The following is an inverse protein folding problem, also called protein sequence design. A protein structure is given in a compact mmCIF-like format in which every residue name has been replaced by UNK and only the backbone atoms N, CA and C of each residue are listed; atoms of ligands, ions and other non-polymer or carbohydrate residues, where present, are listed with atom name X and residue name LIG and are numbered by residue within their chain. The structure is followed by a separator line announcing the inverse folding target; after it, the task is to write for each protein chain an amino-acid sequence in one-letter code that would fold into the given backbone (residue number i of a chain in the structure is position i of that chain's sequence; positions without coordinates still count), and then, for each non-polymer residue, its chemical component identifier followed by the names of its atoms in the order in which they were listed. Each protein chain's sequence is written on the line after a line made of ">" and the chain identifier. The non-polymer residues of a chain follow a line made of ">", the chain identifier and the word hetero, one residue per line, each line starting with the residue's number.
data_IF_046046435722
#
_entry.id   IF_046046435722
#
_cell.length_a   1.000
_cell.length_b   1.000
_cell.length_c   1.000
_cell.angle_alpha   90.00
_cell.angle_beta   90.00
_cell.angle_gamma   90.00
#
_symmetry.space_group_name_H-M   'P 1'
#
loop_
_entity.id
_entity.type
_entity.pdbx_description
1 polymer ?
#
# COMPACT_ATOMS: atom_id res chain seq x y z
N UNK A 1 -4.43 -26.66 8.70
CA UNK A 1 -2.33 -26.08 8.24
C UNK A 1 -2.63 -24.69 7.41
N UNK A 2 -3.33 -24.38 6.73
CA UNK A 2 -3.23 -23.34 5.85
C UNK A 2 -2.66 -21.53 6.00
N UNK A 3 -3.91 -21.63 7.26
CA UNK A 3 -3.97 -19.73 7.34
C UNK A 3 -3.08 -19.84 8.47
N UNK A 4 -2.74 -20.51 9.25
CA UNK A 4 -1.18 -20.28 10.12
C UNK A 4 0.45 -19.61 9.54
N UNK A 5 0.29 -20.14 8.69
CA UNK A 5 1.50 -19.92 7.49
C UNK A 5 1.58 -18.26 6.92
N UNK A 6 0.34 -18.19 6.68
CA UNK A 6 0.03 -16.68 5.94
C UNK A 6 0.35 -16.31 7.19
N UNK A 7 -0.14 -16.32 8.53
CA UNK A 7 -0.71 -15.40 9.26
C UNK A 7 0.58 -14.76 10.38
N UNK A 8 1.82 -16.46 9.97
CA UNK A 8 3.27 -16.04 10.86
C UNK A 8 4.18 -14.93 9.50
N UNK A 9 3.57 -15.14 7.96
CA UNK A 9 4.22 -14.40 7.54
C UNK A 9 3.73 -12.70 7.33
N UNK A 10 2.68 -12.75 8.07
CA UNK A 10 1.48 -11.40 8.08
C UNK A 10 2.04 -10.41 9.00
N UNK A 11 3.03 -11.01 9.81
CA UNK A 11 3.31 -10.31 11.32
C UNK A 11 5.09 -10.80 11.76
N UNK A 12 5.51 -9.61 11.09
CA UNK A 12 7.24 -10.02 11.60
C UNK A 12 7.39 -8.57 12.42
N UNK A 13 8.61 -8.68 13.15
CA UNK A 13 8.84 -7.63 13.64
C UNK A 13 10.03 -7.37 12.50
N UNK A 14 9.67 -5.66 12.51
CA UNK A 14 11.21 -4.67 11.63
C UNK A 14 11.94 -3.80 12.82
N UNK A 15 12.73 -3.78 12.48
CA UNK A 15 13.50 -2.93 13.57
C UNK A 15 14.18 -1.82 12.46
N UNK A 16 14.04 -0.22 12.89
CA UNK A 16 14.89 1.03 12.01
C UNK A 16 16.17 0.67 12.11
N UNK A 17 17.11 0.86 11.08
CA UNK A 17 18.24 0.54 11.10
C UNK A 17 18.99 1.71 10.19
N UNK A 18 20.11 2.46 10.81
CA UNK A 18 21.08 3.20 9.61
C UNK A 18 22.37 2.77 9.34
N UNK A 19 22.14 2.76 7.76
CA UNK A 19 23.03 2.01 7.49
C UNK A 19 23.90 2.52 5.88
N UNK A 20 24.96 2.18 5.55
CA UNK A 20 25.01 3.14 4.26
C UNK A 20 24.37 2.73 3.22
N UNK A 21 24.02 3.63 2.29
CA UNK A 21 23.17 3.05 0.98
C UNK A 21 23.63 2.20 0.49
N UNK A 22 25.05 1.80 -0.23
CA UNK A 22 26.00 1.16 -0.89
C UNK A 22 25.94 -0.38 0.04
N UNK A 23 25.24 -0.56 1.01
CA UNK A 23 25.43 -1.99 2.20
C UNK A 23 24.04 -1.88 1.66
N UNK A 24 22.87 -1.35 2.10
CA UNK A 24 21.33 -1.38 1.46
C UNK A 24 21.13 -2.27 0.14
N UNK A 25 21.75 -1.20 -1.09
CA UNK A 25 21.66 -1.54 -2.48
C UNK A 25 22.31 -2.73 -2.35
N UNK A 26 23.18 -3.09 -1.83
CA UNK A 26 23.87 -4.42 -2.31
C UNK A 26 23.80 -4.53 -3.87
N UNK A 27 24.41 -4.01 -5.30
CA UNK A 27 24.47 -3.74 -6.47
C UNK A 27 22.85 -3.77 -7.38
N UNK A 28 21.76 -3.59 -6.20
CA UNK A 28 20.94 -3.31 -6.99
C UNK A 28 20.38 -1.80 -7.65
N UNK A 29 20.13 -1.65 -8.55
CA UNK A 29 19.49 -0.44 -9.05
C UNK A 29 18.58 0.87 -7.88
N UNK A 30 19.03 1.41 -7.68
CA UNK A 30 18.40 2.64 -6.96
C UNK A 30 17.99 4.09 -7.61
N UNK A 31 16.70 4.50 -7.29
CA UNK A 31 16.84 6.12 -7.64
C UNK A 31 15.71 6.74 -6.61
N UNK A 32 16.35 8.34 -6.67
CA UNK A 32 15.82 8.97 -5.92
C UNK A 32 14.51 9.22 -6.34
N UNK A 33 13.01 8.73 -5.01
CA UNK A 33 11.84 9.18 -5.57
C UNK A 33 11.32 9.83 -4.61
N UNK A 34 11.03 10.79 -4.41
CA UNK A 34 10.14 11.66 -3.60
C UNK A 34 8.16 11.66 -3.89
N UNK A 35 7.99 10.44 -3.68
CA UNK A 35 6.69 10.64 -4.44
C UNK A 35 5.66 11.31 -4.89
N UNK A 36 5.61 12.28 -3.26
CA UNK A 36 4.41 12.85 -2.72
C UNK A 36 4.81 14.41 -2.70
N UNK A 37 5.89 14.75 -3.39
CA UNK A 37 6.62 16.84 -3.37
C UNK A 37 5.18 16.98 -4.57
N UNK A 38 4.73 16.52 -5.06
CA UNK A 38 3.66 16.94 -6.47
C UNK A 38 2.60 17.60 -5.64
N UNK A 39 2.31 16.59 -4.41
CA UNK A 39 0.60 17.02 -4.00
C UNK A 39 1.16 17.78 -2.04
N UNK A 40 2.25 17.74 -1.46
CA UNK A 40 2.91 17.78 -0.31
C UNK A 40 3.88 18.58 -0.28
N UNK A 41 4.17 19.81 0.27
CA UNK A 41 5.56 20.40 0.90
C UNK A 41 6.17 19.39 1.53
N UNK A 42 7.56 19.12 1.49
CA UNK A 42 8.19 18.11 2.26
C UNK A 42 8.25 19.39 3.45
N UNK A 43 8.64 18.59 4.97
CA UNK A 43 9.65 19.31 6.29
C UNK A 43 10.85 19.51 5.92
N UNK A 44 11.23 20.68 6.85
CA UNK A 44 12.63 21.03 6.81
C UNK A 44 13.49 19.90 6.85
N UNK A 45 14.65 19.76 5.97
CA UNK A 45 15.58 18.45 6.09
C UNK A 45 16.18 18.00 7.46
N UNK A 46 16.52 19.81 8.46
CA UNK A 46 16.48 18.59 9.87
C UNK A 46 15.76 18.34 10.54
N UNK A 47 14.27 18.71 10.50
CA UNK A 47 13.59 17.35 11.14
C UNK A 47 13.25 16.06 10.65
N UNK A 48 13.34 16.05 9.29
CA UNK A 48 13.27 14.91 8.60
C UNK A 48 14.14 13.99 9.51
N UNK A 49 15.64 14.84 8.97
CA UNK A 49 16.67 13.87 10.09
C UNK A 49 16.86 13.41 11.09
N UNK A 50 16.18 14.43 12.05
CA UNK A 50 15.80 14.41 13.57
C UNK A 50 14.85 13.37 13.72
N UNK A 51 13.57 13.44 13.24
CA UNK A 51 13.22 12.61 13.35
C UNK A 51 13.37 10.61 12.90
N UNK A 52 13.87 10.84 11.68
CA UNK A 52 14.58 9.13 11.68
C UNK A 52 16.03 8.85 12.45
N UNK A 53 16.47 9.94 13.10
CA UNK A 53 17.83 9.19 14.06
C UNK A 53 16.28 8.95 15.47
N UNK A 54 15.89 9.51 15.82
CA UNK A 54 14.58 9.37 16.88
C UNK A 54 14.30 7.51 16.86
N UNK A 55 14.06 7.41 15.47
CA UNK A 55 13.44 6.21 15.57
C UNK A 55 14.11 4.80 14.97
N UNK A 56 15.94 4.91 14.98
CA UNK A 56 16.82 4.34 15.03
C UNK A 56 16.08 3.10 16.07
N UNK A 57 16.60 1.83 16.07
CA UNK A 57 16.71 0.56 17.04
C UNK A 57 15.20 0.48 17.10
N UNK A 58 13.92 1.27 16.88
CA UNK A 58 12.59 0.97 17.59
C UNK A 58 12.32 -0.65 16.80
N UNK A 59 11.59 -0.68 17.24
CA UNK A 59 10.81 -2.82 16.72
C UNK A 59 9.14 -1.98 16.34
N UNK A 60 9.23 -2.09 15.30
CA UNK A 60 7.87 -1.84 14.94
C UNK A 60 6.65 -3.25 14.04
N UNK A 61 5.98 -3.40 14.54
CA UNK A 61 5.23 -4.68 13.79
C UNK A 61 5.52 -3.79 12.31
N UNK A 62 5.96 -5.64 11.65
CA UNK A 62 6.06 -5.24 10.66
C UNK A 62 5.51 -6.25 9.33
N UNK A 63 4.59 -6.00 8.99
CA UNK A 63 3.32 -6.63 7.77
C UNK A 63 4.26 -6.92 6.43
N UNK A 64 4.65 -7.90 5.76
CA UNK A 64 5.35 -7.58 4.29
C UNK A 64 4.77 -7.55 3.30
N UNK A 65 3.14 -7.60 3.37
CA UNK A 65 2.16 -7.62 2.29
C UNK A 65 1.90 -5.96 2.39
N UNK A 66 1.61 -4.98 3.45
CA UNK A 66 1.22 -3.74 3.44
C UNK A 66 2.03 -2.95 4.25
N UNK A 67 2.62 -1.75 3.29
CA UNK A 67 2.31 -0.23 4.23
C UNK A 67 3.67 0.44 4.58
N UNK A 68 4.24 -0.81 5.44
CA UNK A 68 5.12 -0.22 7.00
C UNK A 68 6.63 0.68 6.38
N UNK A 69 7.51 0.30 5.35
CA UNK A 69 8.49 1.25 4.72
C UNK A 69 7.89 2.30 4.23
N UNK A 70 6.79 2.18 2.83
CA UNK A 70 6.67 3.53 2.52
C UNK A 70 5.72 4.35 3.67
N UNK A 71 4.95 4.59 4.28
CA UNK A 71 4.17 4.79 5.20
C UNK A 71 5.22 5.70 6.60
N UNK A 72 6.08 4.94 6.86
CA UNK A 72 7.41 4.69 7.62
C UNK A 72 8.38 6.40 6.75
N UNK A 73 8.69 6.38 5.72
CA UNK A 73 9.72 7.16 4.65
C UNK A 73 8.65 8.57 4.52
N UNK A 74 7.26 8.43 4.43
CA UNK A 74 6.25 9.14 3.85
C UNK A 74 6.02 10.13 4.96
N UNK A 75 6.10 9.49 6.33
CA UNK A 75 5.33 10.16 7.57
C UNK A 75 6.50 10.92 8.28
N UNK A 76 7.60 10.29 7.89
CA UNK A 76 9.17 11.32 8.05
C UNK A 76 8.61 11.96 6.96
N UNK A 77 8.90 12.28 5.92
CA UNK A 77 8.99 13.42 5.38
C UNK A 77 7.97 14.55 5.03
N UNK A 78 6.69 14.20 4.64
CA UNK A 78 5.82 14.24 4.74
C UNK A 78 4.69 15.19 6.10
N UNK A 79 5.23 14.71 7.02
CA UNK A 79 4.14 14.24 8.11
C UNK A 79 3.04 13.49 8.05
N UNK A 80 2.92 12.61 7.14
CA UNK A 80 1.66 11.97 6.51
C UNK A 80 2.00 10.69 6.21
N UNK A 81 1.25 9.44 6.73
CA UNK A 81 1.91 8.33 5.90
C UNK A 81 0.99 7.78 4.98
N UNK A 82 0.96 7.86 3.42
CA UNK A 82 0.62 7.57 2.63
C UNK A 82 1.06 6.11 1.84
N UNK A 83 0.49 5.25 0.94
CA UNK A 83 1.00 4.48 0.21
C UNK A 83 0.10 4.42 -1.25
N UNK A 84 0.70 4.13 -2.19
CA UNK A 84 0.12 3.98 -3.62
C UNK A 84 -1.03 2.90 -3.52
N UNK A 85 -0.86 1.77 -3.16
CA UNK A 85 -1.26 0.51 -3.36
C UNK A 85 -2.90 0.48 -3.20
N UNK A 86 -3.19 1.48 -2.12
CA UNK A 86 -4.62 0.67 -1.73
C UNK A 86 -5.56 1.28 -2.44
N UNK A 87 -5.63 2.47 -3.60
CA UNK A 87 -6.52 2.43 -4.41
C UNK A 87 -6.81 1.63 -5.40
N UNK A 88 -5.60 1.18 -5.46
CA UNK A 88 -6.50 0.04 -6.53
C UNK A 88 -6.82 -1.34 -6.51
N UNK A 89 -7.11 -1.75 -5.57
CA UNK A 89 -7.50 -2.88 -4.73
C UNK A 89 -8.99 -2.85 -4.40
N UNK A 90 -9.34 -1.67 -3.73
CA UNK A 90 -10.03 -0.83 -3.35
C UNK A 90 -11.37 -0.68 -5.25
N UNK A 91 -11.11 -0.03 -5.89
CA UNK A 91 -11.27 0.51 -7.27
C UNK A 91 -11.42 -0.45 -7.96
N UNK A 92 -11.10 -1.78 -7.93
CA UNK A 92 -10.94 -2.94 -8.68
C UNK A 92 -12.35 -3.74 -8.19
N UNK A 93 -12.84 -4.20 -6.81
CA UNK A 93 -13.62 -4.56 -6.32
C UNK A 93 -14.82 -3.87 -6.51
N UNK A 94 -14.45 -2.64 -6.19
CA UNK A 94 -15.84 -1.90 -6.85
C UNK A 94 -16.59 -2.21 -8.23
N UNK A 95 -15.86 -1.92 -9.50
CA UNK A 95 -15.96 -2.35 -10.38
C UNK A 95 -16.56 -3.41 -10.70
N UNK A 96 -15.40 -5.01 -9.96
CA UNK A 96 -16.33 -6.27 -10.70
C UNK A 96 -17.70 -6.34 -9.83
N UNK A 97 -18.02 -6.07 -8.49
CA UNK A 97 -19.28 -6.07 -8.11
C UNK A 97 -20.32 -5.01 -9.08
N UNK A 98 -20.13 -4.40 -9.65
CA UNK A 98 -21.06 -3.44 -10.33
C UNK A 98 -21.00 -3.56 -11.81
N UNK A 99 -20.14 -4.47 -12.33
CA UNK A 99 -20.35 -5.03 -13.55
C UNK A 99 -20.85 -6.48 -13.57
N UNK A 100 -20.83 -7.44 -12.52
CA UNK A 100 -21.51 -8.80 -12.47
C UNK A 100 -23.49 -8.44 -12.47
N UNK A 101 -23.35 -6.92 -11.20
CA UNK A 101 -25.17 -7.25 -11.32
C UNK A 101 -26.04 -6.66 -12.37
N UNK A 102 -24.84 -5.72 -13.49
CA UNK A 102 -25.83 -5.13 -14.03
C UNK A 102 -25.55 -6.24 -15.47
N UNK A 103 -25.22 -7.28 -15.30
CA UNK A 103 -25.32 -8.16 -16.72
C UNK A 103 -26.58 -9.18 -16.23
N UNK A 104 -26.45 -9.56 -14.76
CA UNK A 104 -27.73 -10.19 -14.43
C UNK A 104 -28.81 -9.87 -14.08
N UNK A 105 -28.83 -8.76 -13.93
CA UNK A 105 -30.53 -7.91 -14.43
C UNK A 105 -30.98 -7.85 -15.63
N UNK A 106 -29.83 -7.08 -16.70
CA UNK A 106 -29.89 -7.48 -18.24
C UNK A 106 -30.67 -9.38 -18.79
N UNK A 107 -30.28 -9.48 -18.46
CA UNK A 107 -30.50 -10.89 -18.44
C UNK A 107 -31.21 -11.51 -18.28
N UNK A 108 -32.21 -11.40 -16.85
CA UNK A 108 -33.16 -11.58 -16.17
C UNK A 108 -34.16 -10.49 -17.21
N UNK A 109 -34.12 -9.34 -17.54
CA UNK A 109 -35.14 -8.24 -17.90
C UNK A 109 -35.33 -8.74 -19.38
N UNK A 110 -34.19 -8.89 -20.33
CA UNK A 110 -34.22 -9.65 -21.74
C UNK A 110 -34.87 -10.93 -21.71
N UNK A 111 -34.93 -12.03 -20.95
CA UNK A 111 -35.77 -13.29 -20.89
C UNK A 111 -37.35 -13.21 -20.66
N UNK A 112 -37.16 -12.30 -19.50
CA UNK A 112 -38.85 -12.04 -18.99
C UNK A 112 -39.53 -11.00 -20.32
N UNK A 113 -39.25 -10.42 -21.01
CA UNK A 113 -39.67 -9.55 -22.29
C UNK A 113 -39.58 -10.69 -23.39
N UNK A 114 -38.62 -11.54 -23.57
CA UNK A 114 -38.88 -12.86 -24.42
C UNK A 114 -40.07 -13.78 -24.45
N UNK A 115 -40.37 -14.06 -22.94
CA UNK A 115 -41.44 -14.90 -22.48
C UNK A 115 -43.11 -14.23 -22.58
N UNK A 116 -43.07 -12.66 -22.92
CA UNK A 116 -44.30 -12.32 -22.88
C UNK A 116 -44.59 -11.67 -24.36
N UNK A 117 -43.73 -12.43 -25.21
CA UNK A 117 -43.65 -12.11 -27.05
C UNK A 117 -43.81 -13.51 -27.51
N UNK A 118 -44.44 -14.39 -26.93
CA UNK A 118 -44.68 -15.98 -27.48
C UNK A 118 -45.89 -16.60 -26.69
#
# INVERSE_FOLDING_TARGET
>A
AGASSLFSVLTSKAVVKRERLKDVVRGCRYRINNILDHKYRPRPVHEILKSANEMIDVEMEYSFLEKNCEHFVTKLRYDKAECGQVKDVILSLFITIVGVAAVSSIGVLRSALKRQKQ
#
